data_IF_640271799729
#
_entry.id   IF_640271799729
#
_cell.length_a   1.000
_cell.length_b   1.000
_cell.length_c   1.000
_cell.angle_alpha   90.00
_cell.angle_beta   90.00
_cell.angle_gamma   90.00
#
_symmetry.space_group_name_H-M   'P 1'
#
loop_
_entity.id
_entity.type
_entity.pdbx_description
1 polymer ?
#
# COMPACT_ATOMS: atom_id res chain seq x y z
N UNK A 1 1.88 3.86 7.60
CA UNK A 1 0.66 3.08 6.94
C UNK A 1 1.51 3.06 5.63
N UNK A 2 1.39 1.72 5.14
CA UNK A 2 2.02 0.55 4.59
C UNK A 2 1.03 1.30 2.86
N UNK A 3 1.14 1.80 1.89
CA UNK A 3 0.38 1.98 0.43
C UNK A 3 1.09 1.75 -0.78
N UNK A 4 0.40 1.13 -1.82
CA UNK A 4 1.08 1.13 -2.95
C UNK A 4 1.24 2.71 -3.74
N UNK A 5 1.95 3.01 -4.43
CA UNK A 5 1.93 4.67 -4.94
C UNK A 5 0.91 4.82 -5.98
N UNK A 6 -0.34 3.59 -5.88
CA UNK A 6 -1.28 4.15 -7.23
C UNK A 6 -1.48 5.26 -6.91
N UNK A 7 -2.41 5.80 -8.27
CA UNK A 7 -3.06 7.33 -8.20
C UNK A 7 -3.96 7.54 -6.96
N UNK A 8 -5.10 7.26 -6.87
CA UNK A 8 -5.89 7.41 -5.49
C UNK A 8 -5.33 7.73 -4.38
N UNK A 9 -4.04 7.07 -4.01
CA UNK A 9 -3.50 7.06 -2.88
C UNK A 9 -2.47 8.64 -2.88
N UNK A 10 -2.11 8.88 -3.61
CA UNK A 10 -1.20 9.92 -3.95
C UNK A 10 -2.10 11.16 -4.62
N UNK A 11 -3.27 11.35 -4.86
CA UNK A 11 -4.22 12.33 -4.35
C UNK A 11 -4.00 13.63 -3.28
N UNK A 12 -3.65 14.55 -3.14
CA UNK A 12 -3.43 15.71 -2.18
C UNK A 12 -4.72 15.21 -1.31
N UNK A 13 -6.18 14.99 -1.41
CA UNK A 13 -6.60 14.69 -0.52
C UNK A 13 -6.92 13.25 0.49
N UNK A 14 -5.81 12.52 -0.14
CA UNK A 14 -5.58 11.31 0.42
C UNK A 14 -4.42 12.16 1.48
N UNK A 15 -3.39 12.51 0.45
CA UNK A 15 -2.42 12.98 1.55
C UNK A 15 -3.02 13.84 3.04
N UNK A 16 -4.00 14.87 2.65
CA UNK A 16 -4.03 15.84 3.53
C UNK A 16 -4.37 14.82 4.66
N UNK A 17 -5.51 13.70 4.33
CA UNK A 17 -5.78 12.87 5.51
C UNK A 17 -5.07 12.35 6.22
N UNK A 18 -3.61 11.73 5.96
CA UNK A 18 -2.63 11.13 5.82
C UNK A 18 -1.47 11.86 7.05
N UNK A 19 -1.61 13.44 6.72
CA UNK A 19 -0.80 14.38 7.42
C UNK A 19 0.27 13.94 8.77
N UNK A 20 -1.32 13.44 9.76
CA UNK A 20 -0.35 12.57 11.05
C UNK A 20 0.12 11.33 10.82
N UNK A 21 0.23 10.66 9.81
CA UNK A 21 0.54 9.36 9.87
C UNK A 21 2.39 9.37 9.03
N UNK A 22 2.66 8.87 9.19
CA UNK A 22 4.66 8.57 8.19
C UNK A 22 3.73 7.29 7.89
N UNK A 23 3.78 8.21 6.15
CA UNK A 23 3.51 6.72 5.34
C UNK A 23 5.41 6.66 4.93
N UNK A 24 5.31 5.37 4.44
CA UNK A 24 6.67 4.76 4.06
C UNK A 24 6.34 5.04 3.11
N UNK A 25 6.97 5.76 1.51
CA UNK A 25 7.20 5.67 -0.11
C UNK A 25 7.85 4.22 -0.10
N UNK A 26 6.88 3.48 -1.42
CA UNK A 26 6.91 2.18 -1.75
C UNK A 26 7.64 2.42 -3.24
N UNK A 27 8.87 1.43 -3.46
CA UNK A 27 8.99 1.64 -5.35
C UNK A 27 7.44 0.53 -5.70
N UNK A 28 7.68 1.54 -6.87
CA UNK A 28 6.42 1.24 -7.75
C UNK A 28 6.66 -0.17 -8.47
N UNK A 29 7.40 -1.07 -7.78
CA UNK A 29 7.43 -2.58 -8.71
C UNK A 29 7.53 -3.26 -7.42
N UNK A 30 7.44 -3.05 -6.18
CA UNK A 30 7.65 -4.06 -5.12
C UNK A 30 6.86 -4.85 -4.49
N UNK A 31 5.94 -5.21 -5.48
CA UNK A 31 4.68 -6.03 -4.95
C UNK A 31 4.59 -6.67 -3.89
N UNK A 32 5.76 -7.71 -3.53
CA UNK A 32 6.36 -8.46 -3.02
C UNK A 32 6.90 -7.81 -1.01
N UNK A 33 6.78 -6.69 -1.04
CA UNK A 33 7.10 -5.71 0.08
C UNK A 33 6.21 -5.80 0.87
N UNK A 34 4.44 -6.04 -0.03
CA UNK A 34 3.32 -5.57 1.09
C UNK A 34 2.81 -6.77 1.63
N UNK A 35 2.58 -6.81 3.01
CA UNK A 35 1.94 -7.99 3.77
C UNK A 35 1.16 -7.97 3.47
N UNK A 36 -0.23 -7.13 3.05
CA UNK A 36 -1.27 -6.84 2.11
C UNK A 36 -1.08 -8.34 0.86
N UNK A 37 -0.08 -8.13 0.06
CA UNK A 37 0.04 -9.22 -0.81
C UNK A 37 0.63 -10.45 -0.07
N UNK A 38 1.19 -10.67 0.61
CA UNK A 38 1.05 -11.92 1.53
C UNK A 38 -0.08 -12.52 1.96
N UNK A 39 -0.87 -11.15 2.26
CA UNK A 39 -2.09 -11.91 2.67
C UNK A 39 -3.11 -12.63 1.38
N UNK A 40 -3.14 -12.22 0.48
CA UNK A 40 -3.63 -12.35 -0.60
C UNK A 40 -3.24 -13.42 -1.37
N UNK A 41 -1.62 -14.04 -1.28
CA UNK A 41 -0.81 -15.14 -1.71
C UNK A 41 -1.60 -16.39 -0.68
N UNK A 42 -1.63 -15.71 0.09
CA UNK A 42 -2.13 -16.64 1.64
C UNK A 42 -3.61 -17.71 1.29
N UNK A 43 -4.37 -16.28 1.06
CA UNK A 43 -6.10 -16.36 0.59
C UNK A 43 -5.81 -17.39 -0.84
N UNK A 44 -5.75 -17.04 -1.28
CA UNK A 44 -5.77 -17.68 -3.37
C UNK A 44 -4.50 -18.97 -3.18
N UNK A 45 -4.07 -19.28 -2.18
CA UNK A 45 -3.45 -20.69 -1.88
C UNK A 45 -4.50 -21.42 -0.97
N UNK A 46 -5.50 -21.47 -0.48
CA UNK A 46 -6.57 -21.74 0.55
C UNK A 46 -7.76 -22.09 -0.18
N UNK A 47 -7.92 -21.32 -1.39
CA UNK A 47 -8.83 -21.70 -2.20
C UNK A 47 -8.61 -22.54 -3.19
#
# INVERSE_FOLDING_TARGET
>A
LFSNNIRPHMVCASMNRLCHVKVLQRSARSSHLSQIQHVWDKLGRQL
#
